data_IF_290111643073
#
_entry.id   IF_290111643073
#
_cell.length_a   1.000
_cell.length_b   1.000
_cell.length_c   1.000
_cell.angle_alpha   90.00
_cell.angle_beta   90.00
_cell.angle_gamma   90.00
#
_symmetry.space_group_name_H-M   'P 1'
#
loop_
_entity.id
_entity.type
_entity.pdbx_description
1 polymer ?
#
# COMPACT_ATOMS: atom_id res chain seq x y z
N UNK A 1 -32.75 20.35 4.29
CA UNK A 1 -32.00 18.95 4.35
C UNK A 1 -30.85 18.43 3.23
N UNK A 2 -29.58 18.95 3.73
CA UNK A 2 -28.73 19.03 2.93
C UNK A 2 -28.19 17.45 2.17
N UNK A 3 -28.27 16.79 0.72
CA UNK A 3 -28.15 15.81 0.53
C UNK A 3 -26.63 15.61 0.44
N UNK A 4 -27.15 14.12 1.42
CA UNK A 4 -25.81 13.30 1.14
C UNK A 4 -25.01 12.68 0.23
N UNK A 5 -23.77 13.51 0.37
CA UNK A 5 -22.66 13.11 -0.92
C UNK A 5 -22.73 11.94 -1.19
N UNK A 6 -22.73 11.26 -2.69
CA UNK A 6 -22.20 9.57 -2.31
C UNK A 6 -20.94 9.65 -2.29
N UNK A 7 -21.11 9.02 -1.18
CA UNK A 7 -19.41 8.15 -0.78
C UNK A 7 -18.96 7.19 -1.78
N UNK A 8 -18.61 7.41 -2.86
CA UNK A 8 -18.63 6.38 -3.98
C UNK A 8 -17.38 6.96 -4.79
N UNK A 9 -16.14 5.92 -3.97
CA UNK A 9 -14.60 6.55 -4.96
C UNK A 9 -15.11 6.42 -6.39
N UNK A 10 -14.59 7.28 -7.30
CA UNK A 10 -14.58 7.73 -8.31
C UNK A 10 -13.68 6.34 -9.00
N UNK A 11 -14.35 5.90 -10.87
CA UNK A 11 -14.02 4.82 -11.47
C UNK A 11 -12.42 5.51 -11.37
N UNK A 12 -11.69 6.22 -12.36
CA UNK A 12 -10.17 6.37 -11.98
C UNK A 12 -9.62 6.48 -10.73
N UNK A 13 -9.97 6.77 -9.34
CA UNK A 13 -9.66 6.09 -8.82
C UNK A 13 -9.42 4.97 -8.36
N UNK A 14 -10.23 3.48 -8.61
CA UNK A 14 -10.25 2.53 -8.24
C UNK A 14 -9.76 1.85 -9.33
N UNK A 15 -9.33 1.89 -10.73
CA UNK A 15 -8.35 1.72 -11.48
C UNK A 15 -7.25 2.14 -11.39
N UNK A 16 -6.62 3.35 -10.75
CA UNK A 16 -5.13 3.51 -10.57
C UNK A 16 -4.68 2.61 -9.06
N UNK A 17 -5.73 3.05 -7.89
CA UNK A 17 -5.85 1.63 -6.87
C UNK A 17 -4.96 0.57 -7.26
N UNK A 18 -5.63 -0.21 -8.46
CA UNK A 18 -5.64 -1.72 -8.99
C UNK A 18 -4.51 -1.82 -9.39
N UNK A 19 -4.35 -0.83 -10.21
CA UNK A 19 -3.16 -1.06 -11.45
C UNK A 19 -1.91 -0.84 -10.67
N UNK A 20 -1.65 -0.10 -9.39
CA UNK A 20 -0.40 -0.24 -8.45
C UNK A 20 -0.44 -0.99 -7.48
N UNK A 21 -1.65 -1.79 -7.24
CA UNK A 21 -1.38 -3.29 -6.58
C UNK A 21 -0.97 -4.04 -7.71
N UNK A 22 -1.32 -4.42 -8.75
CA UNK A 22 -0.88 -5.77 -9.44
C UNK A 22 0.65 -5.42 -10.20
N UNK A 23 0.75 -3.78 -9.95
CA UNK A 23 2.00 -3.36 -10.34
C UNK A 23 3.20 -4.10 -9.12
N UNK A 24 2.88 -3.86 -7.80
CA UNK A 24 3.68 -3.98 -6.89
C UNK A 24 3.56 -5.95 -6.49
N UNK A 25 2.70 -6.45 -6.95
CA UNK A 25 2.59 -7.67 -6.68
C UNK A 25 3.52 -8.07 -7.65
N UNK A 26 3.78 -7.59 -8.83
CA UNK A 26 4.79 -8.02 -10.09
C UNK A 26 6.17 -7.58 -9.42
N UNK A 27 6.61 -6.87 -8.77
CA UNK A 27 7.74 -6.38 -8.18
C UNK A 27 7.90 -7.52 -7.38
N UNK A 28 7.19 -7.92 -5.99
CA UNK A 28 7.03 -8.79 -5.28
C UNK A 28 7.47 -10.03 -5.57
N UNK A 29 6.93 -10.63 -6.78
CA UNK A 29 7.30 -11.87 -7.26
C UNK A 29 8.81 -12.00 -8.17
N UNK A 30 8.74 -11.11 -8.38
CA UNK A 30 10.26 -10.80 -9.38
C UNK A 30 11.38 -10.42 -8.86
N UNK A 31 11.35 -10.37 -7.03
CA UNK A 31 12.60 -9.88 -6.30
C UNK A 31 13.57 -10.39 -6.30
N UNK A 32 13.54 -12.04 -6.07
CA UNK A 32 14.74 -13.14 -6.02
C UNK A 32 15.41 -13.18 -7.49
N UNK A 33 15.42 -12.38 -8.85
CA UNK A 33 16.25 -12.00 -9.65
C UNK A 33 17.03 -11.19 -8.99
N UNK A 34 17.14 -9.94 -8.21
CA UNK A 34 18.14 -9.22 -7.75
C UNK A 34 18.66 -10.14 -6.61
N UNK A 35 18.29 -10.91 -5.80
CA UNK A 35 18.97 -11.82 -5.21
C UNK A 35 20.38 -12.52 -6.00
N UNK A 36 19.63 -13.45 -6.77
CA UNK A 36 20.85 -14.11 -8.00
C UNK A 36 21.80 -13.28 -8.45
N UNK A 37 21.18 -12.37 -8.85
CA UNK A 37 22.21 -11.48 -10.14
C UNK A 37 22.82 -11.72 -8.74
N UNK A 38 23.03 -10.85 -7.62
CA UNK A 38 23.86 -10.25 -6.64
C UNK A 38 24.85 -11.45 -6.36
N UNK A 39 23.94 -12.37 -5.86
CA UNK A 39 24.94 -13.67 -5.36
C UNK A 39 25.84 -14.15 -6.66
N UNK A 40 25.58 -14.61 -7.90
CA UNK A 40 26.73 -14.35 -8.75
C UNK A 40 27.73 -13.31 -8.96
N UNK A 41 27.16 -11.83 -8.97
CA UNK A 41 28.50 -11.06 -8.97
C UNK A 41 29.12 -11.48 -8.01
N UNK A 42 28.75 -11.77 -6.65
CA UNK A 42 29.70 -11.98 -5.18
C UNK A 42 30.56 -13.00 -5.83
N UNK A 43 30.26 -13.94 -6.28
CA UNK A 43 30.96 -15.23 -6.59
C UNK A 43 31.78 -15.11 -7.94
N UNK A 44 31.83 -13.82 -8.64
CA UNK A 44 32.61 -13.73 -9.41
C UNK A 44 31.94 -14.08 -10.37
N UNK A 45 30.65 -14.46 -10.85
CA UNK A 45 30.47 -15.40 -11.93
C UNK A 45 29.48 -14.51 -12.55
N UNK A 46 29.22 -14.62 -13.91
CA UNK A 46 28.56 -13.84 -14.79
C UNK A 46 26.96 -14.11 -14.50
N UNK A 47 25.59 -13.18 -14.11
CA UNK A 47 24.40 -13.75 -14.02
C UNK A 47 24.34 -14.13 -15.28
N UNK A 48 23.20 -15.09 -14.91
CA UNK A 48 22.59 -15.65 -16.21
C UNK A 48 21.72 -14.67 -17.60
N UNK A 49 21.89 -14.71 -17.88
CA UNK A 49 20.70 -13.82 -19.27
C UNK A 49 19.49 -13.51 -18.45
N UNK A 50 18.70 -14.48 -18.06
CA UNK A 50 17.41 -14.94 -17.46
C UNK A 50 17.49 -14.15 -16.50
N UNK A 51 18.03 -14.01 -15.39
CA UNK A 51 18.27 -13.39 -13.81
C UNK A 51 18.63 -11.68 -14.66
N UNK A 52 19.07 -11.21 -15.48
CA UNK A 52 19.62 -10.15 -15.80
C UNK A 52 18.02 -9.13 -16.49
N UNK A 53 17.53 -10.25 -17.28
CA UNK A 53 15.89 -10.02 -17.73
C UNK A 53 14.92 -9.56 -16.45
N UNK A 54 14.93 -10.22 -15.81
CA UNK A 54 14.19 -10.30 -15.04
C UNK A 54 14.10 -8.68 -13.61
N UNK A 55 15.87 -8.92 -13.63
CA UNK A 55 16.07 -7.62 -12.69
C UNK A 55 15.79 -6.22 -13.36
N UNK A 56 16.10 -6.17 -14.89
CA UNK A 56 16.12 -5.17 -15.11
C UNK A 56 14.12 -4.81 -15.18
N UNK A 57 13.47 -6.17 -15.20
CA UNK A 57 12.21 -5.52 -15.69
C UNK A 57 11.39 -5.14 -14.18
N UNK A 58 11.92 -5.80 -13.36
CA UNK A 58 12.14 -5.22 -11.75
C UNK A 58 12.20 -4.16 -12.13
N UNK A 59 13.18 -3.67 -11.85
CA UNK A 59 14.26 -1.98 -11.96
C UNK A 59 12.43 -1.17 -12.40
N UNK A 60 12.71 -1.51 -13.89
CA UNK A 60 11.53 -0.53 -14.67
C UNK A 60 10.23 -0.89 -13.89
N UNK A 61 9.32 -1.69 -13.14
CA UNK A 61 8.12 -1.58 -13.69
C UNK A 61 8.47 -0.73 -11.72
N UNK A 62 9.32 -1.53 -10.63
CA UNK A 62 9.38 -0.70 -9.45
C UNK A 62 9.58 0.90 -9.59
N UNK A 63 10.31 1.79 -10.90
CA UNK A 63 10.17 3.10 -10.81
C UNK A 63 8.57 3.34 -11.57
N UNK A 64 7.98 2.61 -12.28
CA UNK A 64 7.07 3.02 -12.82
C UNK A 64 5.80 3.18 -11.55
N UNK A 65 6.00 2.45 -10.40
CA UNK A 65 5.25 2.10 -9.08
C UNK A 65 5.18 3.23 -8.39
N UNK A 66 6.82 3.92 -8.71
CA UNK A 66 7.24 5.12 -8.09
C UNK A 66 6.67 6.26 -8.15
N UNK A 67 6.51 6.56 -9.57
CA UNK A 67 5.94 7.50 -10.66
C UNK A 67 4.28 7.54 -9.96
N UNK A 68 3.72 6.42 -10.14
CA UNK A 68 2.61 6.20 -10.00
C UNK A 68 2.23 7.03 -8.50
N UNK A 69 2.98 6.76 -7.64
CA UNK A 69 2.77 7.08 -6.30
C UNK A 69 2.99 8.76 -6.15
N UNK A 70 3.70 9.08 -6.66
CA UNK A 70 4.47 10.34 -6.93
C UNK A 70 3.13 11.01 -7.28
N UNK A 71 2.29 10.79 -8.14
CA UNK A 71 0.97 10.92 -8.67
C UNK A 71 0.12 11.10 -7.63
N UNK A 72 -0.16 10.20 -7.32
CA UNK A 72 -1.35 9.64 -6.54
C UNK A 72 -1.08 10.53 -5.26
N UNK A 73 0.06 11.21 -4.52
CA UNK A 73 0.30 11.48 -3.70
C UNK A 73 0.10 12.99 -3.89
N UNK A 74 0.37 14.05 -5.08
CA UNK A 74 0.22 14.82 -5.91
C UNK A 74 -1.32 14.92 -5.83
N UNK A 75 -2.30 13.80 -6.40
CA UNK A 75 -3.44 14.01 -6.76
C UNK A 75 -3.92 14.73 -5.18
N UNK A 76 -3.52 13.71 -4.02
CA UNK A 76 -3.94 13.79 -2.52
C UNK A 76 -3.89 15.41 -2.09
N UNK A 77 -2.77 15.82 -2.14
CA UNK A 77 -1.88 16.83 -1.78
C UNK A 77 -3.41 17.93 -2.70
N UNK A 78 -3.39 17.97 -3.67
CA UNK A 78 -4.68 19.00 -4.41
C UNK A 78 -5.63 18.80 -4.24
N UNK A 79 -6.43 17.32 -4.27
CA UNK A 79 -8.07 17.31 -3.61
C UNK A 79 -8.25 17.29 -2.48
N UNK A 80 -7.29 16.88 -1.52
CA UNK A 80 -7.79 16.99 -0.15
C UNK A 80 -7.86 15.57 0.52
N UNK A 81 -7.96 15.57 1.69
CA UNK A 81 -8.59 14.07 2.08
C UNK A 81 -9.92 13.93 2.06
N UNK A 82 -10.96 12.97 1.56
CA UNK A 82 -11.95 12.77 2.44
C UNK A 82 -12.06 13.20 4.19
N UNK A 83 -13.29 13.88 4.29
CA UNK A 83 -12.97 14.81 5.47
C UNK A 83 -13.12 12.90 6.67
N UNK A 84 -12.34 12.71 7.36
CA UNK A 84 -12.37 11.60 8.51
C UNK A 84 -13.85 11.74 8.89
N UNK A 85 -15.15 10.82 8.89
CA UNK A 85 -16.61 10.19 9.11
C UNK A 85 -16.39 11.15 10.56
N UNK A 86 -17.05 12.24 11.31
CA UNK A 86 -17.05 12.80 12.09
C UNK A 86 -17.93 12.09 13.14
N UNK A 87 -18.31 11.23 13.06
CA UNK A 87 -19.87 10.85 13.30
C UNK A 87 -19.67 9.42 13.90
N UNK A 88 -18.75 8.75 13.94
CA UNK A 88 -18.92 7.03 14.22
C UNK A 88 -18.18 6.98 15.43
N UNK A 89 -17.19 7.90 15.83
CA UNK A 89 -16.79 7.93 16.95
C UNK A 89 -17.36 7.47 18.35
N UNK A 90 -19.34 8.01 18.01
CA UNK A 90 -19.84 7.46 19.23
C UNK A 90 -20.55 6.76 19.61
N UNK A 91 -20.67 5.82 18.41
CA UNK A 91 -21.30 4.49 18.48
C UNK A 91 -20.73 3.12 19.24
N UNK A 92 -19.11 3.61 19.72
CA UNK A 92 -18.11 2.82 20.25
C UNK A 92 -18.56 2.89 21.87
N UNK A 93 -19.08 3.86 22.24
CA UNK A 93 -19.71 4.18 23.42
C UNK A 93 -20.62 3.08 23.98
N UNK A 94 -21.65 2.72 22.84
CA UNK A 94 -23.01 1.65 23.19
C UNK A 94 -21.91 0.25 23.42
N UNK A 95 -21.23 0.10 23.30
CA UNK A 95 -20.43 -1.38 23.37
C UNK A 95 -19.98 -1.52 24.84
N UNK A 96 -20.56 -1.76 25.47
CA UNK A 96 -20.41 -2.14 26.98
C UNK A 96 -19.60 -3.21 27.14
N UNK A 97 -18.60 -4.09 26.12
CA UNK A 97 -18.03 -4.83 26.11
C UNK A 97 -16.86 -4.55 26.85
N UNK A 98 -16.03 -3.69 27.04
CA UNK A 98 -14.79 -3.13 27.96
C UNK A 98 -15.18 -3.01 29.45
N UNK A 99 -16.86 -3.09 29.72
CA UNK A 99 -17.37 -2.79 31.21
C UNK A 99 -17.42 -3.94 31.48
N UNK A 100 -16.56 -5.36 31.45
CA UNK A 100 -16.27 -6.29 32.12
C UNK A 100 -14.64 -6.53 32.47
N UNK A 101 -13.98 -6.04 32.27
CA UNK A 101 -12.74 -5.96 32.43
C UNK A 101 -12.63 -5.65 33.70
N UNK A 102 -12.48 -6.26 34.71
CA UNK A 102 -11.96 -6.29 35.82
C UNK A 102 -10.65 -5.40 36.16
N UNK A 103 -10.31 -4.20 36.86
CA UNK A 103 -8.87 -3.60 36.75
C UNK A 103 -8.60 -4.28 37.80
N UNK A 104 -7.59 -4.89 37.55
CA UNK A 104 -6.46 -5.58 38.36
C UNK A 104 -5.84 -4.68 39.17
N UNK A 105 -6.27 -4.72 40.56
CA UNK A 105 -5.59 -3.64 41.50
C UNK A 105 -3.59 -4.13 41.45
N UNK A 106 -3.12 -2.93 41.37
CA UNK A 106 -1.89 -3.01 41.40
C UNK A 106 -1.31 -2.95 42.91
N UNK A 107 -0.98 -4.45 43.93
CA UNK A 107 -0.26 -4.38 44.96
C UNK A 107 0.92 -3.68 44.98
N UNK A 108 0.96 -2.32 45.84
CA UNK A 108 2.53 -2.06 45.66
C UNK A 108 2.43 -2.52 47.62
#
# INVERSE_FOLDING_TARGET
>A
MAPAAPASYSIPQKALHWLMALLILFNLIFSDAMGEVAEAYERGKVPSPGDLTFANIHADVGIAVLCLGLVRLAIRFTRGAPPAPAESLRSWHSLRIWRMVPSMPCSS
#
